data_IF_711121767704
#
_entry.id   IF_711121767704
#
_cell.length_a   1.000
_cell.length_b   1.000
_cell.length_c   1.000
_cell.angle_alpha   90.00
_cell.angle_beta   90.00
_cell.angle_gamma   90.00
#
_symmetry.space_group_name_H-M   'P 1'
#
loop_
_entity.id
_entity.type
_entity.pdbx_description
1 polymer ?
#
# COMPACT_ATOMS: atom_id res chain seq x y z
N UNK A 1 7.91 7.14 25.62
CA UNK A 1 8.33 7.25 24.12
C UNK A 1 7.69 8.27 23.25
N UNK A 2 6.63 8.35 23.15
CA UNK A 2 5.87 9.63 22.48
C UNK A 2 6.69 10.74 22.22
N UNK A 3 6.80 11.47 23.45
CA UNK A 3 7.62 13.19 23.38
C UNK A 3 9.08 12.89 22.65
N UNK A 4 9.48 11.54 22.49
CA UNK A 4 10.89 11.38 21.81
C UNK A 4 10.59 11.07 20.19
N UNK A 5 9.80 10.62 20.07
CA UNK A 5 8.87 10.22 18.40
C UNK A 5 8.68 12.21 18.04
N UNK A 6 7.73 12.57 18.92
CA UNK A 6 7.64 13.99 18.48
C UNK A 6 8.58 14.98 18.74
N UNK A 7 9.83 15.19 19.13
CA UNK A 7 10.83 15.96 18.90
C UNK A 7 11.82 15.16 18.64
N UNK A 8 11.70 13.87 17.25
CA UNK A 8 12.65 13.82 16.40
C UNK A 8 13.74 12.89 17.02
N UNK A 9 13.75 12.78 17.97
CA UNK A 9 15.00 12.02 18.94
C UNK A 9 15.13 10.71 18.85
N UNK A 10 13.46 9.77 18.54
CA UNK A 10 13.50 8.69 18.37
C UNK A 10 13.04 8.59 16.51
N UNK A 11 13.17 7.76 16.44
CA UNK A 11 13.00 7.52 14.72
C UNK A 11 12.82 8.25 13.54
N UNK A 12 13.28 9.88 14.02
CA UNK A 12 12.89 10.88 13.38
C UNK A 12 12.04 11.23 12.20
N UNK A 13 11.09 11.80 11.98
CA UNK A 13 10.15 12.13 10.63
C UNK A 13 8.91 10.96 10.13
N UNK A 14 8.52 10.19 11.54
CA UNK A 14 7.83 9.76 10.95
C UNK A 14 6.23 10.61 11.16
N UNK A 15 5.23 10.29 9.98
CA UNK A 15 3.91 10.76 10.09
C UNK A 15 3.11 10.51 11.02
N UNK A 16 2.63 11.61 12.07
CA UNK A 16 1.51 11.56 13.13
C UNK A 16 0.41 11.62 12.49
N UNK A 17 -0.63 10.46 13.17
CA UNK A 17 -1.74 9.90 13.08
C UNK A 17 -2.69 9.93 14.29
N UNK A 18 -3.37 11.01 14.38
CA UNK A 18 -3.96 11.67 15.85
C UNK A 18 -5.65 12.05 15.79
N UNK A 19 -6.08 12.18 14.02
CA UNK A 19 -7.35 12.14 13.99
C UNK A 19 -8.35 11.25 13.97
N UNK A 20 -9.46 11.53 14.37
CA UNK A 20 -10.31 10.35 14.08
C UNK A 20 -11.03 9.50 12.89
N UNK A 21 -10.85 10.68 11.85
CA UNK A 21 -10.94 10.70 10.39
C UNK A 21 -9.52 9.42 10.15
N UNK A 22 -8.27 10.02 10.56
CA UNK A 22 -7.40 9.04 9.71
C UNK A 22 -6.70 7.92 10.43
N UNK A 23 -7.15 7.72 11.48
CA UNK A 23 -7.57 6.30 12.41
C UNK A 23 -8.17 5.58 12.28
N UNK A 24 -9.50 5.92 11.50
CA UNK A 24 -10.43 5.11 10.86
C UNK A 24 -10.08 4.13 9.62
N UNK A 25 -9.40 5.38 8.70
CA UNK A 25 -8.65 4.92 7.74
C UNK A 25 -7.61 3.95 8.31
N UNK A 26 -6.91 4.14 8.46
CA UNK A 26 -5.80 3.12 8.92
C UNK A 26 -5.94 2.21 9.55
N UNK A 27 -7.51 2.28 10.20
CA UNK A 27 -8.01 0.85 10.63
C UNK A 27 -8.57 0.15 9.40
N UNK A 28 -9.63 0.53 8.76
CA UNK A 28 -9.85 -0.19 7.79
C UNK A 28 -8.83 -0.84 6.75
N UNK A 29 -7.76 -0.14 6.79
CA UNK A 29 -6.56 -0.74 5.79
C UNK A 29 -6.12 -2.10 6.63
N UNK A 30 -5.88 -1.39 8.15
CA UNK A 30 -4.88 -2.30 8.74
C UNK A 30 -6.16 -3.72 8.68
N UNK A 31 -7.32 -3.78 8.83
CA UNK A 31 -8.69 -5.05 9.03
C UNK A 31 -7.83 -5.64 7.92
N UNK A 32 -7.87 -4.75 6.57
CA UNK A 32 -8.28 -5.53 5.01
C UNK A 32 -7.05 -6.36 5.05
N UNK A 33 -5.94 -5.75 5.51
CA UNK A 33 -4.38 -6.34 4.99
C UNK A 33 -4.02 -7.74 6.12
N UNK A 34 -4.38 -7.71 7.41
CA UNK A 34 -4.27 -8.05 8.47
C UNK A 34 -5.75 -8.55 9.41
N UNK A 35 -6.51 -8.34 9.26
CA UNK A 35 -8.13 -8.84 10.25
C UNK A 35 -7.42 -8.25 11.42
N UNK A 36 -6.39 -7.37 12.14
CA UNK A 36 -6.48 -6.86 13.20
C UNK A 36 -7.10 -5.10 12.94
N UNK A 37 -7.07 -4.84 14.36
CA UNK A 37 -7.43 -3.38 14.41
C UNK A 37 -6.87 -2.78 15.73
N UNK A 38 -6.03 -1.41 15.33
CA UNK A 38 -5.24 -0.45 16.78
C UNK A 38 -6.20 -0.19 17.23
N UNK A 39 -6.10 -0.17 18.77
CA UNK A 39 -7.39 0.91 19.83
C UNK A 39 -6.89 1.48 20.12
N UNK A 40 -5.33 2.73 19.54
CA UNK A 40 -4.92 3.54 20.23
C UNK A 40 -5.45 4.90 19.33
N UNK A 41 -5.64 5.98 19.87
CA UNK A 41 -6.17 7.30 19.74
C UNK A 41 -5.11 8.08 19.00
N UNK A 42 -3.68 7.87 18.84
CA UNK A 42 -2.57 8.61 18.48
C UNK A 42 -1.68 7.65 18.27
N UNK A 43 -0.82 8.02 17.52
CA UNK A 43 0.35 7.45 16.73
C UNK A 43 0.77 7.69 15.51
N UNK A 44 2.16 7.16 15.56
CA UNK A 44 3.14 7.58 14.26
C UNK A 44 3.26 6.79 13.23
N UNK A 45 3.60 6.67 12.05
CA UNK A 45 3.54 6.03 10.90
C UNK A 45 4.69 5.96 10.37
N UNK A 46 5.40 5.48 9.44
CA UNK A 46 6.64 5.51 9.00
C UNK A 46 6.29 5.32 7.29
N UNK A 47 7.63 5.43 6.35
CA UNK A 47 7.16 5.82 4.67
C UNK A 47 6.07 4.52 4.38
N UNK A 48 6.01 2.87 4.91
CA UNK A 48 5.24 2.34 4.70
C UNK A 48 3.71 2.18 5.75
N UNK A 49 3.50 3.01 6.46
CA UNK A 49 2.58 2.78 7.08
C UNK A 49 2.55 2.01 8.77
N UNK A 50 3.64 1.62 8.90
CA UNK A 50 4.00 0.79 9.99
C UNK A 50 4.56 2.03 11.43
N UNK A 51 3.47 1.72 11.87
CA UNK A 51 3.50 2.04 13.48
C UNK A 51 4.25 1.00 14.31
N UNK A 52 5.51 2.02 15.55
CA UNK A 52 6.02 1.25 16.77
C UNK A 52 5.16 1.08 17.53
N UNK A 53 4.49 1.80 17.98
CA UNK A 53 3.11 1.90 18.92
C UNK A 53 2.79 0.68 18.38
N UNK A 54 1.99 0.27 17.54
CA UNK A 54 0.79 -0.29 17.18
C UNK A 54 1.53 -1.82 16.99
N UNK A 55 3.00 -1.47 17.13
CA UNK A 55 3.77 -3.30 16.93
C UNK A 55 4.26 -3.58 18.22
N UNK A 56 4.24 -2.54 18.90
CA UNK A 56 3.90 -2.73 20.75
C UNK A 56 2.66 -3.19 21.24
N UNK A 57 1.69 -2.50 20.78
CA UNK A 57 0.18 -2.95 21.01
C UNK A 57 0.05 -4.21 20.60
N UNK A 58 0.51 -4.52 19.76
CA UNK A 58 0.25 -6.36 18.82
C UNK A 58 1.01 -7.17 19.65
N UNK A 59 2.16 -6.74 20.31
CA UNK A 59 3.64 -7.71 20.65
C UNK A 59 3.57 -8.28 19.16
N UNK A 60 3.98 -7.69 18.15
CA UNK A 60 4.15 -7.94 16.93
C UNK A 60 4.68 -6.66 15.79
N UNK A 61 5.94 -6.43 15.74
CA UNK A 61 6.92 -5.52 15.03
C UNK A 61 6.77 -6.10 13.16
N UNK A 62 5.93 -7.54 13.27
CA UNK A 62 5.98 -7.60 11.88
C UNK A 62 4.74 -7.66 10.76
N UNK A 63 3.86 -6.93 11.77
CA UNK A 63 1.88 -6.85 11.37
C UNK A 63 1.82 -6.24 10.16
N UNK A 64 2.73 -5.35 9.64
CA UNK A 64 3.09 -5.16 7.88
C UNK A 64 3.97 -5.81 7.18
N UNK A 65 4.67 -6.83 7.72
CA UNK A 65 5.49 -7.61 6.82
C UNK A 65 5.73 -9.21 7.59
N UNK A 66 4.56 -9.41 6.71
CA UNK A 66 4.90 -10.99 7.49
C UNK A 66 6.08 -11.83 6.95
N UNK A 67 6.46 -12.58 7.66
CA UNK A 67 7.70 -13.44 7.74
C UNK A 67 8.45 -12.98 7.28
N UNK A 68 8.77 -11.28 7.11
CA UNK A 68 9.97 -9.99 6.85
C UNK A 68 10.43 -10.16 5.28
N UNK A 69 9.29 -11.01 4.63
CA UNK A 69 9.89 -11.02 3.20
C UNK A 69 8.63 -10.77 1.97
N UNK A 70 7.29 -10.30 2.20
CA UNK A 70 6.58 -9.58 2.06
C UNK A 70 5.73 -8.21 3.00
N UNK A 71 6.21 -7.10 2.11
CA UNK A 71 6.42 -5.50 3.03
C UNK A 71 4.89 -5.03 2.59
N UNK A 72 3.92 -5.44 3.38
CA UNK A 72 2.56 -4.91 3.08
C UNK A 72 2.79 -2.88 3.67
N UNK A 73 2.08 -2.20 2.92
CA UNK A 73 2.04 -0.43 3.41
C UNK A 73 0.37 0.33 3.05
N UNK A 74 0.27 0.72 4.47
CA UNK A 74 -0.29 1.59 4.32
C UNK A 74 0.00 2.92 3.78
N UNK A 75 -0.96 3.71 3.10
CA UNK A 75 -0.79 5.45 2.90
C UNK A 75 -2.25 6.21 3.65
N UNK A 76 -1.69 6.87 4.36
CA UNK A 76 -2.60 7.75 4.33
C UNK A 76 -2.39 8.93 3.81
N UNK A 77 -0.75 9.39 3.52
CA UNK A 77 -0.74 10.77 2.98
C UNK A 77 0.30 10.42 1.35
N UNK A 78 0.72 11.39 0.57
CA UNK A 78 1.66 11.34 0.00
C UNK A 78 2.79 11.93 0.43
N UNK A 79 2.50 12.68 1.26
CA UNK A 79 3.92 13.30 2.38
C UNK A 79 4.57 12.21 3.04
N UNK A 80 3.95 10.51 3.54
CA UNK A 80 5.19 9.69 4.17
C UNK A 80 6.32 9.50 3.01
N UNK A 81 5.97 9.70 2.16
CA UNK A 81 7.69 9.67 1.26
C UNK A 81 8.69 10.09 2.09
N UNK A 82 8.63 11.48 3.09
CA UNK A 82 9.36 11.72 3.58
C UNK A 82 9.94 11.20 4.88
N UNK A 83 8.86 10.26 5.48
CA UNK A 83 9.34 9.59 6.53
C UNK A 83 10.37 8.42 6.14
N UNK A 84 11.26 7.68 7.25
CA UNK A 84 11.62 6.82 7.44
C UNK A 84 11.56 5.81 6.88
N UNK A 85 11.99 4.77 6.86
CA UNK A 85 11.61 3.25 6.78
C UNK A 85 11.96 2.52 8.01
N UNK A 86 11.11 1.61 8.75
CA UNK A 86 11.70 0.87 10.05
C UNK A 86 11.50 -0.85 9.90
N UNK A 87 11.97 -1.00 10.26
CA UNK A 87 12.26 -2.14 10.22
C UNK A 87 12.79 -3.16 9.08
N UNK A 88 13.27 -2.67 8.09
CA UNK A 88 13.72 -2.83 7.04
C UNK A 88 14.27 -3.67 6.77
N UNK A 89 13.43 -4.76 6.22
CA UNK A 89 14.27 -6.20 5.76
C UNK A 89 14.92 -6.51 4.29
N UNK A 90 15.16 -5.79 3.49
CA UNK A 90 16.12 -5.39 2.08
C UNK A 90 15.97 -3.51 2.11
N UNK A 91 17.21 -3.66 1.76
CA UNK A 91 17.79 -2.67 1.64
C UNK A 91 16.88 -1.48 0.44
N UNK A 92 16.32 -2.11 -0.82
CA UNK A 92 15.26 -1.93 -1.68
C UNK A 92 14.24 -1.44 -1.13
N UNK A 93 13.49 -1.48 -0.32
CA UNK A 93 12.38 -1.25 -0.25
C UNK A 93 11.72 0.02 0.25
N UNK A 94 12.63 0.89 0.64
CA UNK A 94 12.38 2.26 1.29
C UNK A 94 12.63 2.92 -0.25
N UNK A 95 13.75 2.75 -1.36
CA UNK A 95 13.30 3.64 -2.37
C UNK A 95 12.08 3.34 -3.94
N UNK A 96 11.86 2.02 -3.40
CA UNK A 96 10.61 1.22 -3.82
C UNK A 96 9.63 1.92 -3.61
N UNK A 97 9.35 2.16 -2.18
CA UNK A 97 8.23 2.84 -1.61
C UNK A 97 7.82 4.36 -2.21
N UNK A 98 9.42 5.37 -1.37
CA UNK A 98 9.45 6.41 -1.98
C UNK A 98 8.96 6.57 -3.45
N UNK A 99 10.07 5.66 -4.45
CA UNK A 99 9.29 6.26 -6.16
C UNK A 99 7.85 5.98 -6.54
N UNK A 100 7.16 4.96 -5.96
CA UNK A 100 6.11 4.97 -5.91
C UNK A 100 5.34 5.72 -6.13
N UNK A 101 5.18 6.27 -4.83
CA UNK A 101 4.51 7.63 -4.27
C UNK A 101 5.20 8.99 -4.81
N UNK A 102 6.00 8.86 -5.21
CA UNK A 102 6.38 9.87 -5.95
C UNK A 102 5.85 10.03 -7.78
N UNK A 103 6.14 8.69 -8.27
CA UNK A 103 5.58 8.40 -9.42
C UNK A 103 4.22 8.69 -9.69
N UNK A 104 3.23 8.78 -8.10
CA UNK A 104 1.44 8.43 -8.01
C UNK A 104 0.69 9.44 -7.52
N UNK A 105 2.15 10.46 -6.73
CA UNK A 105 1.50 11.50 -5.95
C UNK A 105 0.31 12.58 -6.17
N UNK A 106 -0.08 12.86 -7.28
CA UNK A 106 -1.30 13.41 -7.92
C UNK A 106 -2.62 12.39 -7.31
N UNK A 107 -2.28 11.37 -8.06
CA UNK A 107 -3.48 10.17 -7.51
C UNK A 107 -3.30 9.51 -6.75
N UNK A 108 -2.66 9.44 -5.33
CA UNK A 108 -2.76 9.35 -4.33
C UNK A 108 -2.83 10.36 -3.26
N UNK A 109 -2.43 12.07 -4.10
CA UNK A 109 -3.40 12.64 -2.95
C UNK A 109 -4.56 12.65 -2.59
N UNK A 110 -5.11 12.33 -4.48
CA UNK A 110 -6.66 12.02 -4.47
C UNK A 110 -7.34 10.66 -3.63
N UNK A 111 -6.81 10.07 -3.83
CA UNK A 111 -7.58 8.58 -3.01
C UNK A 111 -7.48 8.85 -1.21
N UNK A 112 -5.93 9.68 -1.30
CA UNK A 112 -6.09 9.73 0.28
C UNK A 112 -6.90 10.05 0.52
N UNK A 113 -7.15 11.34 0.14
CA UNK A 113 -8.40 12.73 0.76
C UNK A 113 -9.35 11.62 1.04
N UNK A 114 -9.91 10.48 0.96
CA UNK A 114 -11.55 9.72 1.16
C UNK A 114 -11.29 8.51 2.31
N UNK A 115 -10.05 8.17 1.30
CA UNK A 115 -9.69 6.54 2.07
C UNK A 115 -8.11 6.35 1.98
N UNK A 116 -7.35 5.16 2.54
CA UNK A 116 -6.17 4.79 2.82
C UNK A 116 -5.98 3.97 1.51
N UNK A 117 -4.76 3.91 1.17
CA UNK A 117 -4.05 3.58 -0.06
C UNK A 117 -3.94 2.28 0.67
N UNK A 118 -3.97 0.40 0.21
CA UNK A 118 -3.34 -0.28 0.98
C UNK A 118 -2.74 -1.20 -0.37
N UNK A 119 -1.45 -2.11 0.13
CA UNK A 119 -0.88 -2.71 -0.87
C UNK A 119 0.07 -3.69 -0.49
N UNK A 120 0.70 -3.69 -1.39
CA UNK A 120 2.22 -4.97 -1.18
C UNK A 120 3.43 -4.35 -1.79
N UNK A 121 4.36 -4.75 -1.59
CA UNK A 121 5.57 -5.21 -2.48
C UNK A 121 6.02 -6.42 -2.41
N UNK A 122 5.35 -6.98 -4.19
CA UNK A 122 4.94 -8.37 -4.47
C UNK A 122 6.54 -8.98 -4.91
N UNK A 123 7.01 -9.44 -4.05
CA UNK A 123 8.39 -10.55 -4.43
C UNK A 123 8.10 -11.33 -4.91
N UNK A 124 9.62 -11.82 -6.05
CA UNK A 124 9.31 -13.01 -6.78
C UNK A 124 9.31 -14.72 -5.89
N UNK A 125 9.47 -14.44 -4.87
CA UNK A 125 9.40 -15.34 -3.71
C UNK A 125 8.65 -15.24 -2.69
N UNK A 126 7.55 -16.43 -2.00
CA UNK A 126 6.95 -16.10 -1.04
C UNK A 126 7.43 -16.31 -0.20
N UNK A 127 8.67 -17.21 0.09
CA UNK A 127 9.21 -17.71 1.62
C UNK A 127 11.18 -17.45 1.45
N UNK A 128 11.75 -17.42 2.79
CA UNK A 128 12.85 -17.59 2.48
C UNK A 128 13.56 -18.51 3.73
N UNK A 129 12.75 -19.79 2.96
CA UNK A 129 13.65 -21.17 3.75
C UNK A 129 14.96 -20.94 3.68
N UNK A 130 15.53 -20.82 2.72
CA UNK A 130 16.68 -21.10 2.66
C UNK A 130 17.82 -19.87 2.18
N UNK A 131 18.95 -19.59 2.42
CA UNK A 131 19.75 -18.52 1.84
C UNK A 131 19.65 -18.97 0.13
N UNK A 132 19.47 -20.16 -0.42
CA UNK A 132 19.92 -20.19 -1.53
C UNK A 132 18.97 -19.37 -2.43
N UNK A 133 17.35 -19.25 -1.73
CA UNK A 133 16.24 -18.51 -2.21
C UNK A 133 16.30 -17.33 -2.17
N UNK A 134 16.96 -16.26 -1.57
CA UNK A 134 17.90 -14.62 -1.94
C UNK A 134 18.06 -14.23 -3.86
N UNK A 135 18.90 -15.41 -4.64
CA UNK A 135 19.42 -15.43 -5.53
C UNK A 135 17.39 -15.84 -6.63
N UNK A 136 16.39 -16.24 -6.21
CA UNK A 136 15.23 -16.33 -6.79
C UNK A 136 14.68 -14.70 -6.88
N UNK A 137 15.18 -13.66 -5.67
CA UNK A 137 14.56 -12.44 -5.97
C UNK A 137 15.10 -11.99 -6.92
N UNK A 138 14.27 -11.73 -8.50
CA UNK A 138 15.08 -10.74 -9.54
C UNK A 138 13.89 -9.80 -9.66
N UNK A 139 12.77 -9.49 -8.92
CA UNK A 139 11.90 -8.55 -9.46
C UNK A 139 11.25 -8.27 -7.96
N UNK A 140 10.59 -6.75 -8.21
CA UNK A 140 9.28 -6.13 -7.45
C UNK A 140 8.47 -5.61 -7.86
N UNK A 141 7.56 -5.84 -7.93
CA UNK A 141 6.06 -5.45 -8.02
C UNK A 141 5.60 -4.38 -7.06
N UNK A 142 4.73 -3.48 -7.35
CA UNK A 142 3.62 -2.88 -6.71
C UNK A 142 2.76 -3.39 -6.55
N UNK A 143 1.70 -4.04 -5.99
CA UNK A 143 0.18 -3.92 -5.81
C UNK A 143 -0.42 -3.04 -4.67
N UNK A 144 -1.61 -2.54 -4.80
CA UNK A 144 -2.34 -1.58 -4.39
C UNK A 144 -3.58 -1.39 -4.69
N UNK A 145 -4.39 -1.06 -3.57
CA UNK A 145 -6.13 -0.79 -3.60
C UNK A 145 -6.33 -0.01 -2.53
N UNK A 146 -7.21 0.27 -2.82
CA UNK A 146 -8.30 1.13 -1.27
C UNK A 146 -8.71 -0.68 -0.72
N UNK A 147 -8.92 0.04 0.65
CA UNK A 147 -9.96 -0.93 1.59
C UNK A 147 -11.30 -1.39 0.58
N UNK A 148 -11.92 -0.31 0.41
CA UNK A 148 -13.07 0.14 -0.72
C UNK A 148 -13.38 -0.62 -1.79
N UNK A 149 -11.67 -1.09 -2.67
CA UNK A 149 -11.42 -1.75 -3.58
C UNK A 149 -11.58 -0.75 -4.98
N UNK A 150 -11.40 0.57 -4.91
CA UNK A 150 -11.98 1.38 -5.85
C UNK A 150 -10.74 1.06 -6.86
N UNK A 151 -9.95 0.97 -7.00
CA UNK A 151 -8.71 0.50 -8.17
C UNK A 151 -9.72 -0.54 -8.89
N UNK A 152 -9.95 -1.40 -8.38
CA UNK A 152 -10.62 -2.91 -9.03
C UNK A 152 -11.91 -2.64 -9.61
N UNK A 153 -12.79 -1.66 -8.68
CA UNK A 153 -13.95 -1.18 -9.31
C UNK A 153 -13.41 -0.34 -10.19
N UNK A 154 -12.41 0.61 -10.35
CA UNK A 154 -12.42 1.20 -11.74
C UNK A 154 -11.80 0.75 -12.84
N UNK A 155 -11.36 -0.07 -13.21
CA UNK A 155 -10.87 -1.07 -13.85
C UNK A 155 -11.61 -2.42 -14.47
N UNK A 156 -12.75 -2.49 -13.47
CA UNK A 156 -13.85 -3.56 -14.07
C UNK A 156 -14.59 -2.74 -14.78
N UNK A 157 -15.05 -1.41 -14.03
CA UNK A 157 -15.68 -0.59 -14.81
C UNK A 157 -15.30 0.16 -16.13
N UNK A 158 -13.93 0.58 -16.46
CA UNK A 158 -13.22 0.84 -17.89
C UNK A 158 -13.37 -0.28 -18.92
N UNK A 159 -13.04 -1.63 -18.00
CA UNK A 159 -13.79 -2.76 -19.19
C UNK A 159 -14.73 -3.10 -19.71
N UNK A 160 -16.12 -2.64 -18.88
CA UNK A 160 -17.71 -2.46 -19.38
C UNK A 160 -17.45 -1.47 -20.23
N UNK A 161 -17.07 -0.22 -20.28
CA UNK A 161 -17.02 0.85 -20.83
C UNK A 161 -16.89 0.40 -22.29
N UNK A 162 -15.00 -0.25 -22.21
CA UNK A 162 -14.99 -0.52 -23.49
C UNK A 162 -15.64 -1.57 -24.31
N UNK A 163 -16.16 -2.77 -23.71
CA UNK A 163 -17.22 -3.87 -23.93
C UNK A 163 -18.13 -2.76 -25.08
N UNK A 164 -18.98 -1.88 -23.85
CA UNK A 164 -20.46 -0.91 -24.47
C UNK A 164 -19.72 -0.16 -25.41
N UNK A 165 -18.83 -0.10 -25.81
CA UNK A 165 -18.31 1.10 -26.97
C UNK A 165 -17.76 -0.09 -28.49
N UNK A 166 -17.64 -1.18 -28.11
CA UNK A 166 -16.51 -1.83 -29.56
C UNK A 166 -17.63 -3.16 -29.65
N UNK A 167 -18.85 -3.98 -28.58
CA UNK A 167 -19.53 -5.14 -29.13
C UNK A 167 -20.61 -4.20 -29.56
N UNK A 168 -21.09 -5.37 -30.86
CA UNK A 168 -22.22 -5.07 -31.18
C UNK A 168 -23.75 -5.21 -30.45
N UNK A 169 -24.50 -4.72 -30.69
CA UNK A 169 -25.89 -4.69 -29.53
C UNK A 169 -25.56 -4.53 -27.92
N UNK A 170 -23.99 -4.19 -27.45
CA UNK A 170 -24.18 -3.95 -26.24
C UNK A 170 -24.45 -2.71 -25.69
N UNK A 171 -25.25 -1.42 -26.39
CA UNK A 171 -25.55 -0.35 -26.64
C UNK A 171 -27.21 -0.55 -25.65
N UNK A 172 -27.81 -1.77 -25.77
CA UNK A 172 -29.17 -1.93 -25.28
C UNK A 172 -28.47 -3.41 -24.44
N UNK A 173 -27.86 -3.95 -23.55
CA UNK A 173 -27.29 -4.61 -23.03
C UNK A 173 -28.27 -3.78 -21.72
N UNK A 174 -29.30 -4.20 -21.14
CA UNK A 174 -29.78 -3.95 -19.70
C UNK A 174 -28.61 -4.34 -18.60
N UNK A 175 -28.15 -5.44 -18.73
CA UNK A 175 -27.67 -6.19 -17.72
C UNK A 175 -26.32 -5.37 -17.83
N UNK A 176 -25.37 -5.26 -18.58
CA UNK A 176 -24.36 -4.56 -18.99
C UNK A 176 -25.12 -3.37 -18.05
N UNK A 177 -25.78 -2.14 -18.93
CA UNK A 177 -25.74 -1.03 -18.11
C UNK A 177 -25.60 -0.62 -16.75
N UNK A 178 -26.80 -1.95 -15.86
CA UNK A 178 -26.87 -1.65 -14.57
C UNK A 178 -25.83 -2.32 -13.74
N UNK A 179 -25.47 -2.77 -14.51
CA UNK A 179 -23.63 -3.01 -13.64
C UNK A 179 -22.68 -1.89 -13.67
N UNK A 180 -22.52 -1.25 -14.60
CA UNK A 180 -21.47 -0.22 -15.14
C UNK A 180 -22.04 1.13 -14.03
N UNK A 181 -23.47 1.11 -14.12
CA UNK A 181 -24.14 2.17 -12.92
C UNK A 181 -23.87 1.78 -11.49
N UNK A 182 -23.79 0.56 -11.18
CA UNK A 182 -23.48 0.06 -10.17
C UNK A 182 -21.96 0.48 -9.54
N UNK A 183 -21.06 0.11 -10.59
CA UNK A 183 -19.76 0.72 -10.34
C UNK A 183 -19.37 1.72 -10.16
N UNK A 184 -20.10 2.72 -11.36
CA UNK A 184 -19.82 4.10 -10.96
C UNK A 184 -20.30 4.95 -10.02
N UNK A 185 -21.38 4.31 -9.13
CA UNK A 185 -21.63 4.65 -7.79
C UNK A 185 -20.93 4.43 -6.77
N UNK A 186 -19.94 3.26 -7.18
CA UNK A 186 -18.20 2.57 -5.79
C UNK A 186 -17.33 3.55 -5.94
N UNK A 187 -16.99 3.82 -7.70
CA UNK A 187 -16.04 4.20 -8.06
C UNK A 187 -15.51 5.81 -8.16
N UNK A 188 -17.26 6.86 -8.21
CA UNK A 188 -16.95 8.09 -8.67
C UNK A 188 -16.69 7.93 -10.68
N UNK A 189 -16.65 9.37 -11.07
CA UNK A 189 -16.45 8.92 -12.33
C UNK A 189 -14.71 9.02 -12.89
N UNK A 190 -14.91 7.42 -13.43
CA UNK A 190 -13.56 7.38 -13.95
C UNK A 190 -13.44 7.51 -15.09
N UNK A 191 -13.94 8.41 -15.85
CA UNK A 191 -13.26 8.70 -17.43
C UNK A 191 -13.04 10.35 -17.18
N UNK A 192 -13.59 10.98 -15.90
CA UNK A 192 -12.71 12.18 -15.77
C UNK A 192 -11.48 12.21 -14.82
N UNK A 193 -11.76 11.01 -14.21
CA UNK A 193 -10.51 10.85 -13.11
C UNK A 193 -10.28 9.14 -13.34
N UNK A 194 -9.01 8.79 -14.00
CA UNK A 194 -9.02 7.77 -14.01
C UNK A 194 -7.88 7.30 -13.06
N UNK A 195 -8.29 7.08 -12.19
CA UNK A 195 -7.85 6.33 -11.14
C UNK A 195 -6.92 5.27 -11.34
N UNK A 196 -5.76 4.70 -11.99
CA UNK A 196 -4.77 3.46 -12.13
C UNK A 196 -3.57 4.21 -11.43
N UNK A 197 -3.41 3.48 -10.42
CA UNK A 197 -1.51 3.49 -9.80
C UNK A 197 -1.14 2.65 -11.19
N UNK A 198 0.54 3.45 -11.35
CA UNK A 198 1.30 2.33 -11.71
C UNK A 198 2.46 2.86 -11.24
N UNK A 199 3.23 1.71 -11.52
CA UNK A 199 4.67 1.21 -11.02
C UNK A 199 5.52 0.42 -12.01
N UNK A 200 6.56 0.54 -12.40
CA UNK A 200 7.22 0.06 -12.99
C UNK A 200 7.56 -1.33 -12.13
N UNK A 201 7.90 -2.55 -12.60
CA UNK A 201 8.32 -3.69 -11.78
C UNK A 201 9.85 -3.48 -11.56
N UNK A 202 10.59 -3.46 -10.70
CA UNK A 202 12.00 -2.89 -10.17
C UNK A 202 12.93 -4.49 -10.95
N UNK A 203 13.67 -4.23 -11.22
CA UNK A 203 14.46 -5.45 -11.06
C UNK A 203 15.73 -5.06 -10.12
N UNK A 204 15.50 -6.55 -9.10
CA UNK A 204 16.61 -6.56 -8.26
C UNK A 204 17.61 -6.76 -8.60
N UNK A 205 19.02 -6.44 -8.55
CA UNK A 205 20.41 -6.87 -9.11
C UNK A 205 20.94 -7.03 -7.96
N UNK A 206 21.22 -6.14 -6.86
CA UNK A 206 21.80 -6.09 -5.98
C UNK A 206 21.41 -5.32 -4.55
N UNK A 207 21.04 -6.10 -3.10
CA UNK A 207 20.70 -5.56 -2.53
C UNK A 207 21.04 -5.98 -0.65
N UNK A 208 21.34 -5.49 0.10
CA UNK A 208 21.23 -5.97 1.38
C UNK A 208 20.02 -6.70 2.36
N UNK A 209 20.37 -7.84 2.89
CA UNK A 209 18.73 -8.01 3.63
C UNK A 209 19.29 -8.84 5.43
N UNK A 210 18.49 -7.87 6.20
CA UNK A 210 18.68 -8.57 7.33
C UNK A 210 18.25 -9.89 7.58
N UNK A 211 17.83 -10.85 6.86
CA UNK A 211 17.74 -12.15 7.20
C UNK A 211 18.89 -13.23 6.75
N UNK A 212 19.01 -14.07 7.73
CA UNK A 212 20.27 -14.74 7.80
C UNK A 212 21.34 -14.30 8.42
N UNK A 213 21.07 -13.46 9.59
CA UNK A 213 22.21 -12.80 10.55
C UNK A 213 22.65 -11.08 9.62
N UNK A 214 22.08 -11.12 8.20
CA UNK A 214 22.53 -9.84 7.70
C UNK A 214 23.46 -10.14 6.26
N UNK A 215 23.14 -10.22 5.09
CA UNK A 215 23.86 -10.22 4.32
C UNK A 215 23.85 -9.31 2.95
N UNK A 216 24.84 -9.11 1.81
CA UNK A 216 24.43 -8.66 0.45
C UNK A 216 24.89 -9.29 -0.19
N UNK A 217 23.71 -9.69 -1.05
CA UNK A 217 23.56 -10.75 -2.57
C UNK A 217 24.12 -9.37 -3.74
#
# INVERSE_FOLDING_TARGET
MRRLIEKGLMFGNLMHVGSPALIERYNRALVHLTGKRTGLDDFHVDISGYSPEIGDEFGDHLYLNENGVNRQFILLSPDQKRCPLLNAGFSTSRQILRAFIDENESRLFALTATDAVAGELVNSVFDLSSPARLFDIRKITVEADTPGGTLRHAQELAGLIDRFRTEDDAWFDDELIARMTDLAGRTGDITRNPVKLTFAAVDQRNFWTAHFGGLYV
#
